data_IF_737488165361
#
_entry.id   IF_737488165361
#
_cell.length_a   1.000
_cell.length_b   1.000
_cell.length_c   1.000
_cell.angle_alpha   90.00
_cell.angle_beta   90.00
_cell.angle_gamma   90.00
#
_symmetry.space_group_name_H-M   'P 1'
#
loop_
_entity.id
_entity.type
_entity.pdbx_description
1 polymer ?
#
# COMPACT_ATOMS: atom_id res chain seq x y z
N UNK A 1 -27.60 -0.58 -13.77
CA UNK A 1 -25.87 -1.27 -14.24
C UNK A 1 -25.49 -0.67 -12.77
N UNK A 2 -25.33 -1.69 -11.82
CA UNK A 2 -23.55 -1.44 -11.57
C UNK A 2 -22.34 -2.19 -11.89
N UNK A 3 -22.30 -0.88 -12.62
CA UNK A 3 -20.65 -1.04 -13.67
C UNK A 3 -19.40 -1.40 -12.28
N UNK A 4 -19.40 -2.86 -12.02
CA UNK A 4 -17.95 -3.57 -11.39
C UNK A 4 -16.73 -2.79 -11.95
N UNK A 5 -16.78 -1.51 -11.98
CA UNK A 5 -15.49 -1.31 -12.16
C UNK A 5 -14.37 -1.71 -11.69
N UNK A 6 -13.24 -2.38 -11.97
CA UNK A 6 -12.29 -2.92 -10.94
C UNK A 6 -11.36 -1.96 -10.71
N UNK A 7 -11.05 -1.62 -9.65
CA UNK A 7 -10.34 -0.43 -8.95
C UNK A 7 -8.38 -1.07 -8.87
N UNK A 8 -7.86 0.27 -9.59
CA UNK A 8 -6.39 0.40 -9.38
C UNK A 8 -6.08 0.91 -8.95
N UNK A 9 -4.72 1.39 -9.10
CA UNK A 9 -3.82 2.18 -8.15
C UNK A 9 -4.22 2.74 -6.90
N UNK A 10 -4.19 3.83 -6.17
CA UNK A 10 -4.11 4.23 -5.09
C UNK A 10 -6.21 4.34 -4.64
N UNK A 11 -6.15 3.72 -3.47
CA UNK A 11 -7.78 3.63 -3.10
C UNK A 11 -7.42 3.80 -1.80
N UNK A 12 -8.51 4.46 -1.28
CA UNK A 12 -8.51 5.03 0.69
C UNK A 12 -9.88 4.84 0.68
N UNK A 13 -10.14 3.97 1.44
CA UNK A 13 -11.59 3.30 2.27
C UNK A 13 -11.83 4.73 2.46
N UNK A 14 -13.24 4.27 3.47
CA UNK A 14 -14.31 5.02 4.47
C UNK A 14 -13.67 5.82 5.41
N UNK A 15 -12.62 4.72 6.04
CA UNK A 15 -12.01 5.03 7.45
C UNK A 15 -10.71 5.51 7.31
N UNK A 16 -10.29 6.31 5.90
CA UNK A 16 -9.14 6.44 5.13
C UNK A 16 -8.19 5.93 5.26
N UNK A 17 -8.02 4.52 5.62
CA UNK A 17 -7.02 3.50 5.17
C UNK A 17 -6.87 3.78 3.53
N UNK A 18 -5.60 3.86 3.39
CA UNK A 18 -4.86 3.83 2.18
C UNK A 18 -4.12 2.24 1.85
N UNK A 19 -4.58 1.91 0.27
CA UNK A 19 -4.11 0.92 -0.34
C UNK A 19 -3.42 0.94 -2.07
N UNK A 20 -2.64 0.17 -2.10
CA UNK A 20 -2.48 0.06 -3.61
C UNK A 20 -2.99 -0.62 -4.00
N UNK A 21 -3.55 -0.93 -5.24
CA UNK A 21 -4.49 -2.21 -6.11
C UNK A 21 -3.36 -2.31 -7.51
N UNK A 22 -2.76 -3.15 -7.62
CA UNK A 22 -2.12 -3.26 -9.01
C UNK A 22 -2.46 -2.73 -10.12
N UNK A 23 -1.84 -1.85 -10.97
CA UNK A 23 -2.65 -1.33 -12.17
C UNK A 23 -1.88 -1.66 -12.88
N UNK A 24 -1.07 -2.86 -13.22
CA UNK A 24 -0.21 -3.39 -14.16
C UNK A 24 -1.35 -4.83 -14.75
N UNK A 25 -1.38 -4.96 -15.94
CA UNK A 25 -2.04 -6.20 -16.46
C UNK A 25 -1.14 -7.23 -17.13
N UNK A 26 -0.72 -7.73 -16.31
CA UNK A 26 0.37 -8.84 -15.63
C UNK A 26 -0.40 -9.92 -15.51
N UNK A 27 -1.83 -10.01 -15.40
CA UNK A 27 -2.63 -10.96 -14.66
C UNK A 27 -2.54 -10.73 -13.37
N UNK A 28 -1.88 -10.06 -12.96
CA UNK A 28 -2.73 -9.60 -11.20
C UNK A 28 -3.39 -8.26 -11.14
N UNK A 29 -3.27 -7.73 -11.98
CA UNK A 29 -4.29 -6.41 -12.20
C UNK A 29 -5.63 -6.33 -11.31
N UNK A 30 -5.85 -5.80 -10.35
CA UNK A 30 -6.21 -4.61 -9.59
C UNK A 30 -6.31 -5.82 -8.17
N UNK A 31 -5.21 -6.66 -7.83
CA UNK A 31 -5.00 -7.24 -7.07
C UNK A 31 -4.08 -6.10 -5.74
N UNK A 32 -4.50 -6.35 -4.94
CA UNK A 32 -4.06 -5.59 -3.25
C UNK A 32 -2.62 -5.97 -2.87
N UNK A 33 -1.99 -5.11 -3.00
CA UNK A 33 -0.50 -4.72 -2.79
C UNK A 33 -0.22 -5.09 -0.87
N UNK A 34 0.64 -5.63 -0.51
CA UNK A 34 1.13 -5.97 0.07
C UNK A 34 2.38 -5.77 0.43
N UNK A 35 3.57 -5.45 1.61
CA UNK A 35 5.11 -5.67 1.73
C UNK A 35 5.60 -4.20 1.24
N UNK A 36 6.67 -4.15 0.79
CA UNK A 36 7.27 -3.74 0.48
C UNK A 36 7.08 -3.13 -0.79
N UNK A 37 6.23 -1.86 -1.71
CA UNK A 37 5.91 -1.74 -3.24
C UNK A 37 7.40 -0.11 -3.47
N UNK A 38 7.60 -0.46 -4.53
CA UNK A 38 8.01 0.78 -5.17
C UNK A 38 6.56 1.17 -6.16
N UNK A 39 6.45 2.39 -5.75
CA UNK A 39 5.41 3.25 -6.60
C UNK A 39 6.13 4.56 -6.99
N UNK A 40 6.53 4.83 -8.46
CA UNK A 40 6.72 6.36 -8.61
C UNK A 40 8.42 6.52 -7.96
N UNK A 41 9.20 5.76 -7.88
CA UNK A 41 10.22 5.87 -7.01
C UNK A 41 10.19 6.14 -5.76
N UNK A 42 8.95 5.98 -5.22
CA UNK A 42 9.11 5.72 -4.06
C UNK A 42 9.00 4.31 -3.15
N UNK A 43 9.39 4.36 -1.81
CA UNK A 43 9.00 2.95 -1.30
C UNK A 43 8.20 3.31 -0.36
N UNK A 44 6.82 2.43 -0.38
CA UNK A 44 5.64 2.33 0.58
C UNK A 44 5.92 0.88 0.75
N UNK A 45 5.20 0.95 2.24
CA UNK A 45 5.12 -0.16 3.09
C UNK A 45 3.53 -0.74 3.39
N UNK A 46 3.05 -1.66 2.64
CA UNK A 46 1.67 -1.67 2.89
C UNK A 46 1.60 -3.54 3.82
N UNK A 47 0.56 -3.48 4.90
CA UNK A 47 0.37 -4.27 6.44
C UNK A 47 0.44 -6.10 5.20
N UNK A 48 1.21 -6.79 5.48
CA UNK A 48 1.13 -8.10 5.52
C UNK A 48 0.15 -9.01 6.52
N UNK A 49 -0.14 -8.34 7.34
CA UNK A 49 -0.55 -8.99 8.50
C UNK A 49 -1.85 -9.04 8.57
N UNK A 50 -2.50 -10.83 8.84
CA UNK A 50 -3.87 -10.80 8.48
C UNK A 50 -4.60 -10.24 9.79
N UNK A 51 -4.53 -9.08 10.60
CA UNK A 51 -5.43 -8.41 11.55
C UNK A 51 -6.30 -7.69 11.35
N UNK A 52 -6.68 -7.55 9.78
CA UNK A 52 -7.64 -7.06 9.62
C UNK A 52 -7.59 -5.74 9.28
N UNK A 53 -6.13 -5.48 8.83
CA UNK A 53 -6.10 -4.09 8.51
C UNK A 53 -4.52 -4.68 7.18
N UNK A 54 -5.11 -5.37 7.05
CA UNK A 54 -3.84 -6.41 5.85
C UNK A 54 -4.11 -5.16 4.46
N UNK A 55 -3.11 -5.11 3.47
CA UNK A 55 -2.93 -4.38 2.82
C UNK A 55 -3.09 -2.57 3.19
N UNK A 56 -3.06 -1.76 4.21
CA UNK A 56 -2.94 -1.06 4.58
C UNK A 56 -2.06 -0.24 4.68
N UNK A 57 -1.45 1.12 4.15
CA UNK A 57 -0.34 1.99 3.90
C UNK A 57 0.12 1.96 5.71
N UNK A 58 1.42 1.45 5.98
CA UNK A 58 1.85 2.06 7.01
C UNK A 58 2.23 3.84 6.50
N UNK A 59 2.09 4.36 7.41
CA UNK A 59 2.42 6.09 7.63
C UNK A 59 2.75 6.71 9.21
N UNK A 60 3.69 7.37 9.07
CA UNK A 60 4.27 8.26 10.64
C UNK A 60 4.63 7.11 11.61
N UNK A 61 5.22 5.80 10.78
CA UNK A 61 5.12 4.55 11.71
C UNK A 61 6.62 3.95 11.31
N UNK A 62 7.01 2.99 12.09
CA UNK A 62 8.20 1.59 11.91
C UNK A 62 7.08 0.75 11.26
N UNK A 63 7.16 0.41 10.16
CA UNK A 63 7.36 -1.36 9.38
C UNK A 63 8.02 -2.12 10.34
N UNK A 64 7.62 -3.36 10.39
CA UNK A 64 8.33 -4.77 11.41
C UNK A 64 9.35 -5.42 10.72
N UNK A 65 10.10 -4.74 10.11
CA UNK A 65 11.58 -4.56 9.74
C UNK A 65 12.39 -3.50 10.23
N UNK A 66 11.67 -2.52 11.25
CA UNK A 66 12.41 -1.44 11.43
C UNK A 66 12.32 -0.22 10.91
N UNK A 67 12.30 -0.15 9.60
CA UNK A 67 12.30 1.14 8.47
C UNK A 67 10.80 1.97 9.07
N UNK A 68 11.69 3.33 9.04
CA UNK A 68 10.25 4.17 9.38
C UNK A 68 10.27 4.94 7.94
N UNK A 69 8.64 4.72 7.69
CA UNK A 69 7.99 5.80 7.02
C UNK A 69 7.58 6.63 7.22
N UNK A 70 7.78 7.88 6.16
CA UNK A 70 7.13 9.05 6.48
C UNK A 70 5.50 9.17 6.81
N UNK A 71 5.01 10.64 6.55
CA UNK A 71 3.53 11.20 6.85
C UNK A 71 2.71 10.36 5.43
N UNK A 72 3.56 10.46 4.55
CA UNK A 72 2.47 10.50 2.87
C UNK A 72 3.26 8.25 3.04
N UNK A 73 3.62 7.58 4.18
CA UNK A 73 4.11 6.62 4.47
C UNK A 73 5.54 6.21 3.13
N UNK A 74 6.31 7.40 2.63
CA UNK A 74 7.03 7.26 2.16
C UNK A 74 8.12 6.39 2.68
N UNK A 75 9.49 5.55 2.57
CA UNK A 75 10.59 5.26 3.30
C UNK A 75 11.42 5.88 2.81
N UNK A 76 12.29 7.02 3.36
CA UNK A 76 13.26 7.92 2.80
C UNK A 76 14.96 7.09 2.50
N UNK A 77 14.64 5.71 2.52
CA UNK A 77 15.82 5.17 1.92
C UNK A 77 16.79 5.29 2.49
N UNK A 78 16.86 5.29 4.06
CA UNK A 78 17.87 5.51 5.08
C UNK A 78 17.10 4.49 6.60
N UNK A 79 18.52 3.61 7.08
CA UNK A 79 18.24 2.69 7.69
C UNK A 79 18.30 3.77 9.05
N UNK A 80 17.72 4.32 9.96
CA UNK A 80 17.54 4.79 11.12
C UNK A 80 17.90 4.48 12.31
#
# INVERSE_FOLDING_TARGET
DVNGYMVTGWYTDSQGGSYYLNPVSDNTKGRMMTGWVLIDGSYYYFNEEPDGTRGRLFRNTKAPDGRYVDENGVWDGKEK
#
